data_IF_625388698805
#
_entry.id   IF_625388698805
#
_cell.length_a   1.000
_cell.length_b   1.000
_cell.length_c   1.000
_cell.angle_alpha   90.00
_cell.angle_beta   90.00
_cell.angle_gamma   90.00
#
_symmetry.space_group_name_H-M   'P 1'
#
loop_
_entity.id
_entity.type
_entity.pdbx_description
1 polymer ?
#
# COMPACT_ATOMS: atom_id res chain seq x y z
N UNK A 1 13.59 -1.22 20.64
CA UNK A 1 12.75 -2.34 20.57
C UNK A 1 12.95 -3.76 20.32
N UNK A 2 12.96 -4.88 20.88
CA UNK A 2 12.65 -5.89 21.21
C UNK A 2 12.07 -6.41 19.38
N UNK A 3 13.27 -7.38 18.88
CA UNK A 3 12.94 -8.14 17.67
C UNK A 3 12.68 -9.67 18.49
N UNK A 4 11.82 -9.76 17.42
CA UNK A 4 11.10 -11.48 17.61
C UNK A 4 11.17 -11.99 16.30
N UNK A 5 11.13 -13.15 16.22
CA UNK A 5 11.58 -13.88 15.22
C UNK A 5 10.46 -15.14 14.91
N UNK A 6 9.91 -14.78 13.55
CA UNK A 6 8.60 -15.65 12.99
C UNK A 6 9.35 -16.45 11.80
N UNK A 7 8.35 -17.43 11.88
CA UNK A 7 8.98 -18.59 11.29
C UNK A 7 7.25 -18.92 9.78
N UNK A 8 7.70 -18.51 9.04
CA UNK A 8 6.82 -18.43 7.59
C UNK A 8 7.38 -19.35 6.47
N UNK A 9 6.02 -20.39 5.57
CA UNK A 9 6.53 -20.77 4.59
C UNK A 9 6.16 -19.63 3.22
N UNK A 10 7.48 -20.07 2.11
CA UNK A 10 8.13 -19.52 1.57
C UNK A 10 7.96 -20.52 0.33
N UNK A 11 7.15 -20.22 -0.84
CA UNK A 11 7.73 -21.00 -2.11
C UNK A 11 9.15 -21.29 -2.84
N UNK A 12 9.80 -22.28 -3.04
CA UNK A 12 11.02 -22.61 -3.45
C UNK A 12 11.51 -21.24 -3.52
N UNK A 13 10.85 -20.97 -5.13
CA UNK A 13 11.01 -20.02 -6.58
C UNK A 13 11.07 -18.72 -5.76
N UNK A 14 10.63 -17.91 -5.01
CA UNK A 14 10.38 -16.62 -3.98
C UNK A 14 11.63 -16.46 -2.93
N UNK A 15 11.87 -17.66 -2.49
CA UNK A 15 13.00 -17.56 -1.90
C UNK A 15 14.44 -17.21 -2.49
N UNK A 16 14.40 -17.93 -3.68
CA UNK A 16 15.82 -18.41 -4.64
C UNK A 16 15.89 -16.58 -5.30
N UNK A 17 14.56 -16.22 -5.36
CA UNK A 17 14.76 -14.73 -6.08
C UNK A 17 15.21 -13.51 -4.96
N UNK A 18 14.29 -13.79 -3.81
CA UNK A 18 15.21 -12.86 -2.47
C UNK A 18 16.89 -13.57 -2.43
N UNK A 19 17.25 -14.24 -2.41
CA UNK A 19 18.77 -14.76 -2.01
C UNK A 19 19.38 -13.97 -3.45
N UNK A 20 18.69 -13.76 -4.61
CA UNK A 20 19.66 -13.29 -5.58
C UNK A 20 19.45 -11.89 -5.36
N UNK A 21 18.39 -11.06 -4.75
CA UNK A 21 18.08 -9.70 -4.61
C UNK A 21 19.25 -9.56 -4.24
N UNK A 22 18.78 -10.41 -2.39
CA UNK A 22 20.27 -9.88 -1.35
C UNK A 22 21.41 -9.97 -1.92
N UNK A 23 21.79 -10.85 -2.73
CA UNK A 23 23.18 -10.94 -2.91
C UNK A 23 23.59 -9.51 -3.43
N UNK A 24 23.11 -8.78 -4.67
CA UNK A 24 22.94 -7.69 -5.29
C UNK A 24 23.30 -6.82 -4.49
N UNK A 25 22.29 -7.03 -3.59
CA UNK A 25 22.37 -4.98 -2.67
C UNK A 25 23.35 -5.65 -1.59
N UNK A 26 24.38 -6.33 -1.65
CA UNK A 26 24.51 -6.36 -0.73
C UNK A 26 24.40 -6.45 1.15
N UNK A 27 23.27 -6.93 1.23
CA UNK A 27 22.46 -7.50 2.45
C UNK A 27 21.90 -8.79 2.92
N UNK A 28 21.36 -9.39 3.95
CA UNK A 28 20.69 -10.27 4.02
C UNK A 28 19.14 -10.47 3.75
N UNK A 29 18.79 -11.13 4.05
CA UNK A 29 17.69 -11.85 3.85
C UNK A 29 16.49 -11.09 4.58
N UNK A 30 17.06 -11.03 5.60
CA UNK A 30 15.90 -10.18 6.84
C UNK A 30 15.73 -9.44 6.43
N UNK A 31 17.17 -8.00 5.92
CA UNK A 31 16.48 -6.81 5.68
C UNK A 31 15.60 -7.11 4.24
N UNK A 32 15.68 -7.89 3.37
CA UNK A 32 14.84 -7.37 2.53
C UNK A 32 13.37 -7.36 3.17
N UNK A 33 13.09 -8.54 3.73
CA UNK A 33 12.05 -9.26 4.27
C UNK A 33 11.31 -8.35 5.29
N UNK A 34 12.45 -7.34 6.25
CA UNK A 34 11.52 -6.40 7.08
C UNK A 34 10.71 -5.14 5.98
N UNK A 35 11.64 -4.77 5.14
CA UNK A 35 11.56 -3.79 4.11
C UNK A 35 10.50 -4.21 3.40
N UNK A 36 10.37 -5.04 2.93
CA UNK A 36 9.14 -5.73 2.07
C UNK A 36 7.70 -5.31 3.13
N UNK A 37 7.88 -5.85 4.26
CA UNK A 37 6.86 -5.75 5.50
C UNK A 37 6.27 -4.66 5.66
N UNK A 38 7.36 -3.78 5.58
CA UNK A 38 7.28 -2.22 6.30
C UNK A 38 6.44 -1.78 5.16
N UNK A 39 6.76 -1.97 4.15
CA UNK A 39 6.34 -1.12 2.96
C UNK A 39 4.47 -1.67 2.89
N UNK A 40 4.40 -2.83 2.94
CA UNK A 40 3.13 -3.88 2.90
C UNK A 40 2.37 -3.27 4.21
N UNK A 41 2.59 -3.18 5.09
CA UNK A 41 2.27 -2.73 6.40
C UNK A 41 1.97 -0.84 6.35
N UNK A 42 2.56 -0.37 5.91
CA UNK A 42 2.27 1.06 5.50
C UNK A 42 1.21 1.21 4.44
N UNK A 43 0.81 0.70 3.57
CA UNK A 43 0.61 0.81 2.41
C UNK A 43 -1.14 -0.04 2.69
N UNK A 44 -1.05 -1.02 3.63
CA UNK A 44 -2.89 -1.31 4.32
C UNK A 44 -3.25 -0.36 5.32
N UNK A 45 -1.98 0.05 6.02
CA UNK A 45 -2.62 0.72 7.44
C UNK A 45 -3.15 2.42 6.83
N UNK A 46 -2.60 3.02 5.91
CA UNK A 46 -2.98 4.16 5.03
C UNK A 46 -4.21 3.85 4.78
N UNK A 47 -4.65 2.93 3.78
CA UNK A 47 -5.97 2.44 2.51
C UNK A 47 -7.08 1.85 4.09
N UNK A 48 -6.37 1.36 5.02
CA UNK A 48 -7.58 0.62 6.07
C UNK A 48 -8.30 2.40 6.51
N UNK A 49 -6.83 3.87 7.11
CA UNK A 49 -7.44 4.27 7.29
C UNK A 49 -8.70 5.24 6.50
N UNK A 50 -7.62 5.52 5.15
CA UNK A 50 -9.20 6.39 4.09
C UNK A 50 -10.02 5.65 4.21
N UNK A 51 -9.98 4.09 4.34
CA UNK A 51 -11.75 3.59 3.60
C UNK A 51 -12.60 3.93 5.51
N UNK A 52 -11.80 3.91 6.39
CA UNK A 52 -13.06 4.52 7.73
C UNK A 52 -13.64 6.23 7.49
N UNK A 53 -12.33 6.78 6.71
CA UNK A 53 -12.61 8.40 6.47
C UNK A 53 -13.81 8.64 5.88
N UNK A 54 -13.24 7.66 4.47
CA UNK A 54 -14.52 7.97 3.17
C UNK A 54 -16.41 7.12 3.71
N UNK A 55 -16.09 6.29 5.13
CA UNK A 55 -17.10 5.86 5.39
C UNK A 55 -17.88 6.68 6.40
N UNK A 56 -17.16 7.68 6.88
CA UNK A 56 -17.69 8.76 7.71
C UNK A 56 -17.98 10.00 7.36
N UNK A 57 -17.28 9.72 6.23
CA UNK A 57 -18.23 11.58 5.10
C UNK A 57 -18.94 11.02 4.31
N UNK A 58 -19.23 9.84 4.09
CA UNK A 58 -20.65 9.14 3.57
C UNK A 58 -21.50 9.46 4.02
N UNK A 59 -21.40 8.64 6.26
CA UNK A 59 -22.49 8.90 6.76
C UNK A 59 -23.22 10.09 7.32
N UNK A 60 -22.35 11.03 7.01
CA UNK A 60 -22.56 12.45 7.03
C UNK A 60 -22.72 13.35 5.90
N UNK A 61 -22.67 12.70 5.08
CA UNK A 61 -23.31 13.06 4.22
C UNK A 61 -22.54 14.15 3.03
N UNK A 62 -21.25 13.98 3.06
CA UNK A 62 -20.39 14.70 2.51
C UNK A 62 -19.85 14.11 1.01
N UNK A 63 -20.62 14.32 0.43
CA UNK A 63 -20.87 14.17 -1.31
C UNK A 63 -20.38 15.36 -1.30
N UNK A 64 -19.73 15.73 -3.27
CA UNK A 64 -19.93 16.39 -3.99
C UNK A 64 -21.52 16.62 -4.67
N UNK A 65 -21.87 17.94 -4.62
CA UNK A 65 -23.31 18.25 -5.79
C UNK A 65 -23.17 17.70 -7.16
N UNK A 66 -24.13 17.77 -7.59
CA UNK A 66 -24.11 17.53 -9.03
C UNK A 66 -23.69 18.18 -10.16
N UNK A 67 -23.51 19.77 -9.62
CA UNK A 67 -22.68 20.46 -10.15
C UNK A 67 -21.04 20.38 -10.20
N UNK A 68 -20.34 20.02 -8.82
CA UNK A 68 -19.06 19.89 -8.94
C UNK A 68 -18.58 18.87 -9.75
N UNK A 69 -19.62 17.43 -9.52
CA UNK A 69 -18.85 16.24 -10.39
C UNK A 69 -18.99 17.16 -12.12
N UNK A 70 -19.94 17.58 -12.17
CA UNK A 70 -20.00 18.11 -13.72
C UNK A 70 -18.74 18.91 -14.14
N UNK A 71 -18.66 19.95 -13.28
CA UNK A 71 -17.44 21.27 -13.59
C UNK A 71 -15.74 20.10 -13.75
N UNK A 72 -16.22 18.66 -12.49
CA UNK A 72 -14.28 17.91 -12.57
C UNK A 72 -14.37 17.18 -14.07
N UNK A 73 -15.90 16.63 -14.72
CA UNK A 73 -15.93 16.44 -16.09
C UNK A 73 -15.33 16.87 -17.41
N UNK A 74 -16.19 18.02 -17.08
CA UNK A 74 -15.66 19.16 -18.03
C UNK A 74 -14.46 19.55 -18.34
N UNK A 75 -13.52 19.51 -17.10
CA UNK A 75 -12.22 19.95 -17.30
C UNK A 75 -11.13 18.58 -17.88
N UNK A 76 -11.78 17.32 -17.62
CA UNK A 76 -10.64 16.37 -17.90
C UNK A 76 -11.03 16.05 -18.99
N UNK A 77 -12.43 16.31 -19.60
CA UNK A 77 -12.78 16.10 -21.36
C UNK A 77 -12.14 17.46 -22.06
N UNK A 78 -12.48 18.53 -21.70
CA UNK A 78 -11.62 19.71 -22.80
C UNK A 78 -10.40 19.80 -22.61
N UNK A 79 -9.66 19.07 -21.92
CA UNK A 79 -8.04 19.00 -21.67
C UNK A 79 -7.40 17.92 -23.44
N UNK A 80 -8.23 17.97 -23.63
CA UNK A 80 -7.84 16.66 -25.23
C UNK A 80 -8.48 17.56 -26.23
#
# INVERSE_FOLDING_TARGET
>A
MSKENITFRLETEKRAALDAIATVMDRDRSYLINEAIGIYLEMYQWLIEEIKQGIAEAEEGDFASEEEVQSVFAKLIDEN
#
